data_IF_359745076132
#
_entry.id   IF_359745076132
#
_cell.length_a   1.000
_cell.length_b   1.000
_cell.length_c   1.000
_cell.angle_alpha   90.00
_cell.angle_beta   90.00
_cell.angle_gamma   90.00
#
_symmetry.space_group_name_H-M   'P 1'
#
loop_
_entity.id
_entity.type
_entity.pdbx_description
1 polymer ?
#
# COMPACT_ATOMS: atom_id res chain seq x y z
N UNK A 1 -4.10 0.02 6.45
CA UNK A 1 -3.14 0.61 5.37
C UNK A 1 -2.12 1.39 6.07
N UNK A 2 -1.08 1.57 5.56
CA UNK A 2 -0.12 2.06 6.16
C UNK A 2 0.61 3.39 5.19
N UNK A 3 0.90 4.47 5.51
CA UNK A 3 1.35 5.29 4.74
C UNK A 3 2.70 5.44 4.14
N UNK A 4 3.21 5.47 3.02
CA UNK A 4 4.16 5.60 2.20
C UNK A 4 4.33 6.14 0.91
N UNK A 5 6.03 6.08 0.36
CA UNK A 5 5.85 6.60 -1.44
C UNK A 5 6.58 5.93 -2.24
N UNK A 6 5.96 6.02 -3.48
CA UNK A 6 6.29 5.10 -4.72
C UNK A 6 6.91 6.04 -5.57
N UNK A 7 7.75 5.93 -6.29
CA UNK A 7 8.21 6.47 -7.66
C UNK A 7 7.87 7.82 -7.22
N UNK A 8 8.46 8.98 -6.14
CA UNK A 8 8.13 10.23 -5.60
C UNK A 8 6.83 10.41 -5.57
N UNK A 9 6.26 9.72 -5.62
CA UNK A 9 4.31 10.06 -5.46
C UNK A 9 4.17 9.46 -4.13
N UNK A 10 2.76 9.94 -3.45
CA UNK A 10 2.09 9.64 -2.13
C UNK A 10 1.59 8.10 -2.34
N UNK A 11 1.79 6.97 -1.79
CA UNK A 11 1.37 5.99 -1.60
C UNK A 11 1.05 5.52 -0.10
N UNK A 12 -0.23 3.94 -0.85
CA UNK A 12 -0.33 3.96 0.50
C UNK A 12 0.12 1.99 -0.05
N UNK A 13 0.27 1.60 1.42
CA UNK A 13 1.27 0.28 1.42
C UNK A 13 -0.42 -0.36 2.29
N UNK A 14 -1.22 -1.45 1.56
CA UNK A 14 -2.65 -2.17 1.78
C UNK A 14 -2.13 -3.72 2.06
N UNK A 15 -2.45 -3.93 3.50
CA UNK A 15 -2.84 -5.26 3.59
C UNK A 15 -4.29 -5.91 3.76
N UNK A 16 -4.02 -7.05 3.54
CA UNK A 16 -5.34 -7.72 3.89
C UNK A 16 -5.52 -9.05 4.81
N UNK A 17 -6.26 -9.38 5.13
CA UNK A 17 -6.73 -10.67 5.93
C UNK A 17 -7.67 -11.49 5.45
N UNK A 18 -7.72 -12.41 5.52
CA UNK A 18 -9.11 -13.62 5.34
C UNK A 18 -9.70 -13.21 6.57
N UNK A 19 -11.25 -13.71 5.74
CA UNK A 19 -12.11 -14.03 6.97
C UNK A 19 -11.65 -14.46 8.14
N UNK A 20 -11.68 -14.25 9.69
CA UNK A 20 -11.19 -14.98 10.99
C UNK A 20 -10.09 -15.40 11.21
N UNK A 21 -9.11 -14.69 10.09
CA UNK A 21 -7.65 -14.84 9.79
C UNK A 21 -7.06 -13.25 11.27
N UNK A 22 -6.39 -14.23 12.15
CA UNK A 22 -5.96 -12.92 12.75
C UNK A 22 -4.69 -12.09 11.99
N UNK A 23 -4.09 -12.38 11.02
CA UNK A 23 -2.69 -11.85 10.71
C UNK A 23 -2.91 -11.07 9.66
N UNK A 24 -2.71 -9.84 9.04
CA UNK A 24 -2.17 -9.39 8.23
C UNK A 24 -1.12 -9.33 7.17
N UNK A 25 -1.78 -9.80 5.58
CA UNK A 25 -0.42 -10.27 4.71
C UNK A 25 -0.16 -8.84 3.79
N UNK A 26 0.71 -8.15 3.11
CA UNK A 26 1.24 -7.41 2.27
C UNK A 26 0.09 -8.26 1.07
N UNK A 27 -0.56 -7.06 0.13
CA UNK A 27 -1.72 -7.09 -0.70
C UNK A 27 -1.07 -6.16 -1.89
N UNK A 28 -0.92 -4.98 -1.78
CA UNK A 28 -1.26 -4.00 -2.99
C UNK A 28 -0.17 -2.84 -2.57
N UNK A 29 0.43 -2.02 -3.02
CA UNK A 29 0.87 -0.55 -3.03
C UNK A 29 0.09 0.11 -3.82
N UNK A 30 -0.56 1.14 -3.32
CA UNK A 30 -1.69 2.21 -4.36
C UNK A 30 -0.95 3.48 -4.28
N UNK A 31 -0.51 4.20 -5.11
CA UNK A 31 0.02 5.33 -5.96
C UNK A 31 -1.29 6.25 -6.21
N UNK A 32 -0.87 7.04 -5.43
CA UNK A 32 -1.82 8.59 -5.19
C UNK A 32 -1.36 9.52 -6.23
N UNK A 33 -2.65 9.73 -7.12
CA UNK A 33 -2.17 10.71 -8.47
C UNK A 33 -3.05 11.85 -7.55
N UNK A 34 -2.55 13.33 -7.32
CA UNK A 34 -3.37 14.63 -6.48
C UNK A 34 -2.91 15.56 -7.92
N UNK A 35 -3.74 15.94 -8.16
CA UNK A 35 -3.94 17.32 -9.07
C UNK A 35 -5.29 18.45 -8.09
N UNK A 36 -4.83 19.77 -8.37
CA UNK A 36 -4.83 20.79 -7.27
C UNK A 36 -5.55 20.45 -6.38
N UNK A 37 -5.21 19.92 -5.66
CA UNK A 37 -5.39 19.63 -3.57
C UNK A 37 -6.51 18.60 -3.94
N UNK A 38 -6.99 17.75 -4.77
CA UNK A 38 -7.96 16.67 -5.02
C UNK A 38 -7.13 15.82 -5.58
N UNK A 39 -7.89 14.48 -5.11
CA UNK A 39 -6.98 13.29 -5.51
C UNK A 39 -8.22 12.61 -6.97
N UNK A 40 -6.86 12.66 -7.93
CA UNK A 40 -7.48 12.96 -9.21
C UNK A 40 -7.37 11.07 -9.97
N UNK A 41 -6.56 10.61 -9.56
CA UNK A 41 -6.87 9.18 -9.58
C UNK A 41 -5.99 8.29 -8.28
N UNK A 42 -6.06 6.91 -9.10
CA UNK A 42 -5.39 5.95 -7.78
C UNK A 42 -4.89 4.59 -8.47
N UNK A 43 -3.96 4.31 -8.73
CA UNK A 43 -2.71 3.21 -9.03
C UNK A 43 -2.91 1.83 -8.18
N UNK A 44 -3.83 1.02 -8.23
CA UNK A 44 -3.05 -0.74 -7.50
C UNK A 44 -2.32 -1.25 -8.19
N UNK A 45 -1.57 -1.11 -7.62
CA UNK A 45 -0.16 -2.44 -7.90
C UNK A 45 -0.55 -3.84 -6.91
N UNK A 46 -1.56 -4.93 -7.61
CA UNK A 46 -1.33 -5.71 -6.57
C UNK A 46 0.02 -6.75 -6.61
N UNK A 47 0.91 -6.53 -6.02
CA UNK A 47 2.12 -7.07 -6.10
C UNK A 47 2.71 -7.53 -4.88
N UNK A 48 2.57 -8.27 -3.62
CA UNK A 48 3.32 -8.19 -2.67
C UNK A 48 4.62 -8.35 -2.74
N UNK A 49 5.36 -8.52 -3.35
CA UNK A 49 6.91 -8.65 -3.72
C UNK A 49 7.65 -7.32 -3.65
N UNK A 50 6.51 -6.16 -3.63
CA UNK A 50 6.94 -4.87 -4.02
C UNK A 50 7.14 -4.65 -2.57
N UNK A 51 6.62 -4.94 -1.59
CA UNK A 51 7.09 -4.42 -0.30
C UNK A 51 8.10 -4.75 0.23
N UNK A 52 8.63 -5.62 -0.23
CA UNK A 52 10.24 -5.86 0.36
C UNK A 52 11.18 -5.15 -0.44
N UNK A 53 10.68 -4.62 -2.05
CA UNK A 53 11.24 -3.35 -2.72
C UNK A 53 11.20 -2.59 -2.13
N UNK A 54 10.09 -1.54 -1.68
CA UNK A 54 10.15 -0.41 -0.76
C UNK A 54 10.63 -0.41 0.50
N UNK A 55 11.26 -1.56 0.71
CA UNK A 55 11.48 -1.55 2.54
C UNK A 55 10.05 -1.65 3.44
N UNK A 56 9.14 -2.37 2.86
CA UNK A 56 7.80 -2.28 3.80
C UNK A 56 7.54 -3.39 4.66
N UNK A 57 6.60 -3.74 6.09
CA UNK A 57 6.75 -4.49 6.71
C UNK A 57 6.09 -5.56 6.17
N UNK A 58 6.49 -6.64 6.46
CA UNK A 58 5.35 -7.55 6.18
C UNK A 58 4.39 -7.86 6.52
N UNK A 59 4.01 -7.44 8.00
CA UNK A 59 2.54 -6.98 8.71
C UNK A 59 2.52 -5.42 8.96
N UNK A 60 1.62 -4.61 8.68
CA UNK A 60 1.14 -3.94 9.25
C UNK A 60 1.29 -3.87 11.18
N UNK A 61 2.09 -2.79 12.04
CA UNK A 61 2.21 -2.83 12.88
C UNK A 61 0.85 -2.58 13.95
N UNK A 62 0.97 -3.17 15.35
CA UNK A 62 -0.29 -2.92 15.99
C UNK A 62 -0.79 -1.41 16.27
#
# INVERSE_FOLDING_TARGET
MLVTAANRQPAVAAYVRGAGDAAFRPFALIVLSPEEGLLAATDAFVAPDLFATFGLAASPGR
#
